data_IF_972006183280
#
_entry.id   IF_972006183280
#
_cell.length_a   1.000
_cell.length_b   1.000
_cell.length_c   1.000
_cell.angle_alpha   90.00
_cell.angle_beta   90.00
_cell.angle_gamma   90.00
#
_symmetry.space_group_name_H-M   'P 1'
#
loop_
_entity.id
_entity.type
_entity.pdbx_description
1 polymer ?
#
# COMPACT_ATOMS: atom_id res chain seq x y z
N UNK A 1 37.64 -18.06 -20.84
CA UNK A 1 37.08 -16.16 -20.35
C UNK A 1 35.47 -16.85 -21.07
N UNK A 2 34.52 -15.86 -20.46
CA UNK A 2 33.07 -15.63 -20.44
C UNK A 2 33.27 -15.12 -22.22
N UNK A 3 32.03 -15.57 -23.11
CA UNK A 3 30.29 -15.45 -22.29
C UNK A 3 29.74 -15.63 -23.77
N UNK A 4 28.17 -16.24 -24.07
CA UNK A 4 27.86 -16.40 -24.63
C UNK A 4 26.68 -17.52 -24.38
N UNK A 5 25.40 -16.76 -24.23
CA UNK A 5 23.93 -17.25 -23.96
C UNK A 5 22.56 -16.16 -23.85
N UNK A 6 21.42 -16.43 -24.37
CA UNK A 6 21.01 -15.69 -25.61
C UNK A 6 19.54 -14.83 -24.66
N UNK A 7 19.26 -14.20 -25.97
CA UNK A 7 18.23 -13.30 -25.86
C UNK A 7 16.95 -13.40 -24.99
N UNK A 8 17.45 -12.52 -23.98
CA UNK A 8 16.09 -11.90 -23.10
C UNK A 8 14.73 -11.64 -24.00
N UNK A 9 13.72 -12.99 -23.50
CA UNK A 9 12.65 -12.27 -23.52
C UNK A 9 11.97 -11.22 -23.20
N UNK A 10 11.72 -10.77 -24.13
CA UNK A 10 10.88 -9.24 -23.78
C UNK A 10 9.49 -9.80 -23.41
N UNK A 11 8.72 -9.41 -22.60
CA UNK A 11 7.70 -9.79 -22.03
C UNK A 11 6.60 -8.29 -22.31
N UNK A 12 5.81 -8.47 -23.41
CA UNK A 12 4.61 -7.04 -23.76
C UNK A 12 4.07 -6.15 -22.60
N UNK A 13 4.42 -6.51 -21.23
CA UNK A 13 3.65 -6.32 -20.13
C UNK A 13 4.03 -4.95 -19.32
N UNK A 14 5.29 -4.99 -19.72
CA UNK A 14 5.72 -4.07 -18.97
C UNK A 14 6.55 -2.72 -19.88
N UNK A 15 6.28 -2.56 -21.42
CA UNK A 15 6.48 -1.38 -22.09
C UNK A 15 4.95 -0.76 -21.95
N UNK A 16 3.92 -1.52 -22.03
CA UNK A 16 2.42 -1.24 -21.93
C UNK A 16 2.17 -0.21 -20.96
N UNK A 17 2.47 -0.55 -20.07
CA UNK A 17 2.73 0.47 -18.59
C UNK A 17 3.67 1.19 -18.73
N UNK A 18 4.81 1.90 -19.21
CA UNK A 18 5.29 3.24 -19.69
C UNK A 18 4.66 3.61 -20.91
N UNK A 19 3.97 3.52 -21.69
CA UNK A 19 4.03 3.74 -22.91
C UNK A 19 2.63 5.01 -22.36
N UNK A 20 1.57 4.21 -21.64
CA UNK A 20 0.67 4.95 -20.92
C UNK A 20 1.06 5.78 -20.18
N UNK A 21 2.02 6.78 -19.57
CA UNK A 21 2.76 7.12 -18.89
C UNK A 21 3.33 8.52 -19.71
N UNK A 22 4.09 8.45 -20.89
CA UNK A 22 4.74 9.26 -21.84
C UNK A 22 3.23 9.64 -23.01
N UNK A 23 2.42 9.12 -23.10
CA UNK A 23 1.00 10.45 -23.54
C UNK A 23 0.44 10.91 -23.37
N UNK A 24 1.18 11.56 -21.88
CA UNK A 24 -0.65 12.14 -21.12
C UNK A 24 0.40 13.39 -20.62
N UNK A 25 0.86 14.55 -21.62
CA UNK A 25 1.69 15.88 -21.61
C UNK A 25 1.70 16.86 -22.90
N UNK A 26 -0.24 17.53 -22.51
CA UNK A 26 -0.82 18.16 -22.88
C UNK A 26 -2.27 18.99 -22.44
N UNK A 27 -2.73 19.18 -21.79
CA UNK A 27 -3.83 19.91 -21.52
C UNK A 27 -4.55 20.00 -20.33
N UNK A 28 -4.60 21.21 -19.54
CA UNK A 28 -5.95 21.66 -18.20
C UNK A 28 -5.82 20.70 -17.04
N UNK A 29 -5.08 21.85 -15.68
CA UNK A 29 -5.02 21.71 -14.54
C UNK A 29 -6.55 20.80 -13.76
N UNK A 30 -6.69 19.74 -13.63
CA UNK A 30 -7.47 19.21 -12.61
C UNK A 30 -6.59 18.14 -11.62
N UNK A 31 -6.41 18.43 -10.32
CA UNK A 31 -5.97 17.40 -9.08
C UNK A 31 -6.34 16.12 -8.88
N UNK A 32 -5.46 15.55 -10.34
CA UNK A 32 -5.94 14.04 -10.27
C UNK A 32 -4.63 13.57 -9.63
N UNK A 33 -5.30 12.36 -8.31
CA UNK A 33 -4.28 12.05 -7.51
C UNK A 33 -3.05 10.64 -8.77
N UNK A 34 -1.48 11.37 -8.21
CA UNK A 34 -0.70 10.45 -9.52
C UNK A 34 -0.61 10.07 -8.43
N UNK A 35 -0.25 8.16 -8.70
CA UNK A 35 0.39 7.60 -8.18
C UNK A 35 2.22 7.84 -7.73
N UNK A 36 2.54 8.93 -8.09
CA UNK A 36 3.95 9.11 -8.08
C UNK A 36 3.98 10.00 -7.26
N UNK A 37 2.83 10.65 -5.87
CA UNK A 37 2.97 11.52 -4.56
C UNK A 37 3.21 10.17 -3.91
N UNK A 38 2.66 9.03 -3.66
CA UNK A 38 3.12 8.07 -2.60
C UNK A 38 4.53 7.58 -2.24
N UNK A 39 5.23 7.93 -4.51
CA UNK A 39 6.66 7.67 -3.74
C UNK A 39 7.76 8.50 -2.74
N UNK A 40 6.97 9.80 -2.65
CA UNK A 40 7.91 10.73 -2.30
C UNK A 40 7.79 10.41 -0.57
N UNK A 41 7.06 9.30 -0.26
CA UNK A 41 6.35 9.55 1.63
C UNK A 41 6.83 8.46 2.97
N UNK A 42 7.79 8.66 3.85
CA UNK A 42 7.97 8.43 4.49
C UNK A 42 7.53 6.92 4.68
N UNK A 43 6.64 6.78 5.24
CA UNK A 43 5.66 5.71 5.32
C UNK A 43 5.70 4.28 3.68
N UNK A 44 6.03 4.90 2.47
CA UNK A 44 6.14 4.02 1.45
C UNK A 44 7.18 3.42 1.33
N UNK A 45 7.46 2.04 1.29
CA UNK A 45 8.36 1.15 1.05
C UNK A 45 8.48 0.88 -0.07
N UNK A 46 7.67 0.69 -1.36
CA UNK A 46 7.65 0.16 -2.35
C UNK A 46 7.44 -1.70 -2.39
N UNK A 47 8.49 -2.40 -2.99
CA UNK A 47 8.09 -3.69 -3.02
C UNK A 47 8.65 -4.63 -2.06
N UNK A 48 8.49 -4.68 -1.07
CA UNK A 48 8.76 -5.32 -0.06
C UNK A 48 7.79 -6.64 0.23
N UNK A 49 8.40 -7.67 1.01
CA UNK A 49 7.53 -9.38 0.99
C UNK A 49 6.52 -8.74 2.14
N UNK A 50 5.86 -9.30 2.23
CA UNK A 50 4.78 -9.40 3.07
C UNK A 50 5.14 -9.74 4.88
N UNK A 51 6.30 -10.92 4.45
CA UNK A 51 6.70 -11.70 5.79
C UNK A 51 7.91 -10.50 6.18
N UNK A 52 8.34 -10.07 5.68
CA UNK A 52 9.90 -9.32 5.78
C UNK A 52 9.21 -7.58 6.65
N UNK A 53 8.15 -7.23 6.27
CA UNK A 53 7.32 -6.44 7.02
C UNK A 53 6.71 -6.23 8.01
N UNK A 54 6.02 -8.12 7.98
CA UNK A 54 5.38 -8.67 9.19
C UNK A 54 6.32 -8.56 10.38
N UNK A 55 7.36 -8.91 10.20
CA UNK A 55 8.54 -9.18 11.06
C UNK A 55 8.69 -7.77 11.49
N UNK A 56 9.27 -6.87 10.51
CA UNK A 56 9.60 -5.62 10.99
C UNK A 56 8.56 -4.35 12.05
N UNK A 57 7.09 -4.68 11.70
CA UNK A 57 6.42 -3.91 12.86
C UNK A 57 6.31 -5.10 13.85
N UNK A 58 6.51 -6.49 13.93
CA UNK A 58 6.54 -7.24 15.16
C UNK A 58 8.08 -7.10 16.02
N UNK A 59 8.84 -6.60 15.34
CA UNK A 59 10.19 -6.12 16.21
C UNK A 59 9.75 -4.59 16.70
N UNK A 60 9.39 -3.93 16.03
CA UNK A 60 8.62 -2.47 16.59
C UNK A 60 7.65 -2.39 17.90
N UNK A 61 6.81 -3.02 17.46
CA UNK A 61 5.93 -3.93 18.51
C UNK A 61 5.26 -2.76 19.58
N UNK A 62 4.67 -1.32 18.54
CA UNK A 62 3.94 -0.22 18.84
C UNK A 62 2.35 -0.07 18.19
N UNK A 63 1.67 0.14 18.76
CA UNK A 63 0.01 0.48 18.25
C UNK A 63 0.24 1.40 17.56
N UNK A 64 -0.12 1.15 16.37
CA UNK A 64 -0.44 2.36 15.25
C UNK A 64 0.50 2.64 14.49
N UNK A 65 1.61 1.33 15.13
CA UNK A 65 3.11 1.50 13.89
C UNK A 65 2.40 1.04 12.42
N UNK A 66 2.95 1.75 11.15
CA UNK A 66 2.26 1.88 9.98
C UNK A 66 3.47 2.03 8.69
N UNK A 67 2.78 0.96 8.07
CA UNK A 67 3.70 1.26 6.57
C UNK A 67 2.71 1.05 5.53
N UNK A 68 2.80 1.63 4.12
CA UNK A 68 2.19 1.43 2.78
C UNK A 68 3.12 0.34 1.68
N UNK A 69 2.91 -0.15 1.28
CA UNK A 69 4.05 -0.86 0.23
C UNK A 69 3.41 -1.60 -0.70
N UNK A 70 3.51 -2.54 -1.87
CA UNK A 70 3.40 -2.65 -3.08
C UNK A 70 2.17 -3.87 -2.56
N UNK A 71 1.13 -3.89 -2.68
CA UNK A 71 0.55 -5.42 -3.28
C UNK A 71 1.66 -6.33 -4.02
N UNK A 72 1.39 -7.88 -3.35
CA UNK A 72 2.25 -8.80 -3.80
C UNK A 72 1.45 -9.11 -5.27
N UNK A 73 0.20 -9.54 -5.10
CA UNK A 73 -0.59 -9.38 -6.57
C UNK A 73 -0.49 -7.95 -7.38
N UNK A 74 0.28 -7.81 -8.54
CA UNK A 74 0.28 -7.12 -9.25
C UNK A 74 -0.96 -6.52 -10.13
N UNK A 75 -2.23 -6.43 -9.03
CA UNK A 75 -3.43 -6.30 -10.10
C UNK A 75 -3.36 -4.43 -9.83
N UNK A 76 -4.01 -4.03 -11.03
CA UNK A 76 -4.73 -2.57 -10.92
C UNK A 76 -5.36 -2.20 -9.59
N UNK A 77 -6.60 -3.13 -9.64
CA UNK A 77 -7.50 -2.77 -8.40
C UNK A 77 -7.13 -3.24 -7.28
N UNK A 78 -6.52 -3.28 -6.94
CA UNK A 78 -5.61 -3.78 -5.74
C UNK A 78 -3.96 -3.25 -5.53
N UNK A 79 -3.99 -1.82 -5.75
CA UNK A 79 -2.00 -1.53 -6.03
C UNK A 79 -1.23 -1.46 -4.84
N UNK A 80 -2.00 -1.19 -3.18
CA UNK A 80 -1.18 -0.89 -2.55
C UNK A 80 -1.76 -1.89 -1.33
N UNK A 81 -0.84 -2.09 -0.04
CA UNK A 81 -1.28 -2.69 0.76
C UNK A 81 -0.92 -1.93 2.14
N UNK A 82 -1.77 -1.12 2.69
CA UNK A 82 -1.29 -0.26 4.48
C UNK A 82 -1.34 -1.52 5.34
N UNK A 83 -0.41 -1.55 6.10
CA UNK A 83 0.10 -2.80 7.10
C UNK A 83 0.11 -1.78 8.64
N UNK A 84 -0.42 -2.64 9.22
CA UNK A 84 -0.50 -2.02 10.99
C UNK A 84 0.05 -2.72 12.12
N UNK A 85 0.54 -2.29 12.80
CA UNK A 85 0.45 -3.02 13.71
C UNK A 85 -0.40 -2.92 15.27
N UNK A 86 -1.36 -3.22 15.90
CA UNK A 86 -2.27 -3.22 16.69
C UNK A 86 -2.64 -4.37 17.66
N UNK A 87 -2.39 -4.40 19.02
CA UNK A 87 -2.66 -5.37 19.67
C UNK A 87 -2.18 -6.69 19.51
N UNK A 88 -0.80 -6.53 19.70
CA UNK A 88 0.13 -7.70 19.54
C UNK A 88 -0.07 -8.76 18.50
N UNK A 89 -0.53 -7.67 16.99
CA UNK A 89 -0.93 -8.38 15.57
C UNK A 89 -0.44 -7.49 14.49
N UNK A 90 -0.23 -7.92 13.35
CA UNK A 90 0.05 -7.12 12.19
C UNK A 90 -1.10 -7.22 11.47
N UNK A 91 -2.05 -6.47 10.48
CA UNK A 91 -3.12 -6.53 9.87
C UNK A 91 -2.61 -6.06 8.34
N UNK A 92 -3.20 -6.52 7.35
CA UNK A 92 -2.80 -6.61 6.13
C UNK A 92 -3.80 -5.98 5.78
N UNK A 93 -4.07 -4.42 5.65
CA UNK A 93 -5.55 -4.16 4.78
C UNK A 93 -5.13 -3.70 3.57
N UNK A 94 -5.94 -4.48 2.87
CA UNK A 94 -5.65 -3.73 0.90
C UNK A 94 -6.62 -2.34 0.60
N UNK A 95 -5.53 -1.82 -0.17
CA UNK A 95 -5.81 -0.11 -0.74
C UNK A 95 -6.38 -0.58 -2.28
N UNK A 96 -7.92 -0.46 -2.10
CA UNK A 96 -8.05 -0.65 -3.61
C UNK A 96 -8.39 1.01 -4.42
N UNK A 97 -8.19 0.57 -5.69
CA UNK A 97 -8.41 1.59 -6.38
C UNK A 97 -9.68 1.45 -7.45
N UNK A 98 -10.36 2.32 -7.18
CA UNK A 98 -11.63 2.09 -7.89
C UNK A 98 -12.21 3.11 -9.19
N UNK A 99 -11.73 2.47 -10.04
CA UNK A 99 -11.15 3.13 -11.52
C UNK A 99 -12.30 4.38 -12.09
N UNK A 100 -13.84 3.83 -11.72
CA UNK A 100 -14.69 4.31 -12.24
C UNK A 100 -14.91 5.76 -11.30
N UNK A 101 -14.44 6.06 -9.83
CA UNK A 101 -14.54 7.68 -9.67
C UNK A 101 -13.17 7.79 -9.08
N UNK A 102 -11.63 7.16 -9.69
CA UNK A 102 -10.74 7.42 -10.13
C UNK A 102 -10.09 7.77 -8.04
N UNK A 103 -10.84 7.05 -7.44
CA UNK A 103 -10.36 6.78 -6.10
C UNK A 103 -10.54 5.69 -5.04
N UNK A 104 -9.38 5.94 -3.71
CA UNK A 104 -9.11 4.61 -3.39
C UNK A 104 -10.00 4.27 -1.90
N UNK A 105 -10.11 3.57 -1.64
CA UNK A 105 -10.66 2.53 -0.35
C UNK A 105 -10.09 1.69 0.21
N UNK A 106 -10.22 1.33 1.34
CA UNK A 106 -9.88 0.23 2.12
C UNK A 106 -10.58 -0.97 2.18
N UNK A 107 -9.41 -2.03 2.54
CA UNK A 107 -10.39 -3.00 2.56
C UNK A 107 -11.04 -4.36 1.39
N UNK A 108 -12.07 -4.82 1.83
CA UNK A 108 -12.42 -5.52 0.95
C UNK A 108 -13.88 -4.92 0.16
N UNK A 109 -14.26 -3.52 0.38
CA UNK A 109 -15.64 -2.51 0.53
C UNK A 109 -16.92 -3.36 0.97
N UNK A 110 -16.80 -4.66 1.95
CA UNK A 110 -17.76 -5.09 2.17
C UNK A 110 -18.53 -4.33 3.79
N UNK A 111 -17.23 -3.69 4.19
CA UNK A 111 -17.50 -2.54 5.11
C UNK A 111 -16.61 -1.14 4.92
N UNK A 112 -17.76 -0.29 5.11
CA UNK A 112 -16.93 1.13 4.99
C UNK A 112 -17.24 1.63 3.52
N UNK A 113 -18.06 2.54 3.03
CA UNK A 113 -18.04 3.22 2.12
C UNK A 113 -17.41 4.54 1.93
N UNK A 114 -16.21 4.63 2.86
CA UNK A 114 -15.01 6.06 2.73
C UNK A 114 -14.02 5.85 1.34
N UNK A 115 -14.37 6.96 0.58
CA UNK A 115 -13.20 6.90 -0.52
C UNK A 115 -12.68 8.26 -0.42
N UNK A 116 -11.40 7.98 -0.68
CA UNK A 116 -10.39 9.30 -1.04
C UNK A 116 -9.92 9.30 -1.67
N UNK A 117 -9.11 10.54 -2.19
CA UNK A 117 -8.69 11.22 -3.46
C UNK A 117 -7.07 10.36 -3.75
N UNK A 118 -6.43 10.15 -2.51
CA UNK A 118 -5.09 9.51 -2.87
C UNK A 118 -4.59 8.67 -1.64
N UNK A 119 -3.77 7.75 -1.73
CA UNK A 119 -3.57 7.10 -0.55
C UNK A 119 -2.72 7.93 0.52
N UNK A 120 -2.43 9.23 0.51
CA UNK A 120 -2.27 9.97 2.13
C UNK A 120 -3.30 10.53 2.28
N UNK A 121 -4.14 10.62 1.98
CA UNK A 121 -5.59 10.80 2.52
C UNK A 121 -6.33 10.50 2.91
N UNK A 122 -5.75 8.72 2.74
CA UNK A 122 -6.46 7.65 3.78
C UNK A 122 -5.51 7.75 4.40
N UNK A 123 -4.25 7.47 4.78
CA UNK A 123 -3.28 8.17 5.85
C UNK A 123 -3.92 9.30 6.61
N UNK A 124 -3.67 10.51 6.15
CA UNK A 124 -4.14 11.59 7.38
C UNK A 124 -5.57 11.69 7.82
N UNK A 125 -6.48 10.77 6.95
CA UNK A 125 -7.46 10.69 7.75
C UNK A 125 -7.53 9.80 8.92
N UNK A 126 -6.82 8.52 8.62
CA UNK A 126 -6.66 7.30 9.51
C UNK A 126 -5.76 7.53 11.07
N UNK A 127 -5.10 8.73 10.94
CA UNK A 127 -4.59 9.31 12.09
C UNK A 127 -5.88 10.28 13.18
N UNK A 128 -6.50 10.84 12.69
CA UNK A 128 -7.67 11.24 13.40
C UNK A 128 -8.69 10.44 13.53
N UNK A 129 -9.44 9.23 12.67
CA UNK A 129 -10.15 8.66 12.77
C UNK A 129 -10.11 7.61 13.03
N UNK A 130 -10.29 6.38 13.75
CA UNK A 130 -9.67 5.04 14.00
C UNK A 130 -10.49 3.84 12.69
N UNK A 131 -9.40 3.11 12.48
CA UNK A 131 -9.69 2.04 11.33
C UNK A 131 -10.16 0.80 11.98
N UNK A 132 -11.10 0.28 11.60
CA UNK A 132 -11.51 -1.00 11.95
C UNK A 132 -11.16 -1.98 11.39
N UNK A 133 -9.96 -3.09 12.20
CA UNK A 133 -9.19 -3.46 11.68
C UNK A 133 -9.67 -5.08 12.43
N UNK A 134 -9.91 -6.00 11.13
CA UNK A 134 -10.94 -7.25 11.37
C UNK A 134 -9.77 -8.39 10.95
N UNK A 135 -10.02 -9.23 12.12
CA UNK A 135 -9.19 -10.60 11.83
C UNK A 135 -9.72 -11.41 10.53
N UNK A 136 -8.72 -11.55 9.28
CA UNK A 136 -9.72 -12.05 8.44
C UNK A 136 -9.43 -14.17 9.06
N UNK A 137 -8.90 -14.46 9.92
CA UNK A 137 -9.09 -15.58 10.53
C UNK A 137 -10.43 -15.72 12.02
N UNK A 138 -11.41 -14.55 11.94
CA UNK A 138 -12.24 -14.41 13.09
C UNK A 138 -13.52 -14.68 12.22
N UNK A 139 -14.15 -15.66 11.81
CA UNK A 139 -15.08 -15.90 11.13
C UNK A 139 -16.23 -15.50 12.33
N UNK A 140 -16.39 -14.93 13.25
CA UNK A 140 -17.23 -14.25 14.35
C UNK A 140 -17.32 -12.91 13.97
N UNK A 141 -16.25 -12.36 13.71
CA UNK A 141 -16.05 -10.55 13.62
C UNK A 141 -16.48 -10.51 14.52
N UNK A 142 -16.21 -10.56 16.32
CA UNK A 142 -16.31 -10.48 17.46
C UNK A 142 -15.06 -9.83 17.92
N UNK A 143 -14.06 -9.87 17.48
CA UNK A 143 -12.78 -9.52 17.96
C UNK A 143 -12.68 -8.34 16.82
N UNK A 144 -13.02 -7.32 16.83
CA UNK A 144 -12.56 -5.78 16.12
C UNK A 144 -11.50 -4.81 16.75
N UNK A 145 -10.57 -4.62 16.74
CA UNK A 145 -10.01 -3.67 16.93
C UNK A 145 -10.30 -2.45 16.30
N UNK A 146 -10.05 -1.24 17.18
CA UNK A 146 -9.73 0.78 16.52
C UNK A 146 -8.66 0.45 16.75
N UNK A 147 -7.35 1.16 15.55
CA UNK A 147 -6.96 1.56 15.90
C UNK A 147 -6.61 2.80 14.80
N UNK A 148 -6.00 3.79 15.79
CA UNK A 148 -5.46 4.95 14.62
C UNK A 148 -4.19 4.77 14.29
N UNK A 149 -3.70 5.53 13.45
CA UNK A 149 -2.12 5.89 12.52
C UNK A 149 -1.54 6.81 13.14
N UNK A 150 -0.43 6.26 13.80
CA UNK A 150 0.81 7.00 15.01
C UNK A 150 2.16 7.44 14.35
N UNK A 151 2.50 6.55 14.01
CA UNK A 151 4.04 6.71 13.12
C UNK A 151 3.89 5.87 11.96
N UNK A 152 4.72 6.81 10.87
CA UNK A 152 5.10 5.14 10.34
C UNK A 152 6.68 4.36 10.90
N UNK A 153 6.55 3.11 10.52
CA UNK A 153 7.73 2.15 10.80
C UNK A 153 8.96 3.29 10.34
N UNK A 154 10.06 3.14 11.58
CA UNK A 154 11.13 3.69 11.34
C UNK A 154 12.29 3.09 10.16
N UNK A 155 12.31 2.96 8.84
CA UNK A 155 13.02 2.30 8.04
C UNK A 155 13.94 1.80 8.47
N UNK A 156 15.05 3.10 8.73
CA UNK A 156 16.33 2.71 9.14
C UNK A 156 16.79 1.48 9.84
N UNK A 157 16.07 1.24 10.57
CA UNK A 157 16.27 0.61 12.04
C UNK A 157 15.92 -1.05 11.54
N UNK A 158 14.86 -1.14 10.74
CA UNK A 158 14.71 -2.79 10.17
C UNK A 158 15.02 -2.62 8.81
N UNK A 159 15.44 -1.86 7.88
CA UNK A 159 15.60 -2.17 6.47
C UNK A 159 17.03 -1.39 6.10
N UNK A 160 18.17 -2.30 6.56
CA UNK A 160 19.60 -1.76 5.61
C UNK A 160 19.59 -1.31 4.33
N UNK A 161 19.56 -0.01 4.53
CA UNK A 161 20.48 0.95 3.10
C UNK A 161 21.50 0.24 2.24
N UNK A 162 21.04 -0.51 1.01
CA UNK A 162 22.05 -1.05 0.12
C UNK A 162 23.05 -0.25 0.41
#
# INVERSE_FOLDING_TARGET
>A
MREGRPWRCWTPAKDYFMLLYLDLGKGTQTHGASLTDVQHNEWYIGEYSRQAVEEALMKEKKDGSFLVRDCSTKSSAEPYVLVVFHGNKVYNVKIRFLERNQQFALGTGLRGDEKFNSVEDIIEHHKHFPIILIDGKDKTGVHRGQCYLTQPLPLNRHFSPW
#
